data_IF_043289553188
#
_entry.id   IF_043289553188
#
_cell.length_a   1.000
_cell.length_b   1.000
_cell.length_c   1.000
_cell.angle_alpha   90.00
_cell.angle_beta   90.00
_cell.angle_gamma   90.00
#
_symmetry.space_group_name_H-M   'P 1'
#
loop_
_entity.id
_entity.type
_entity.pdbx_description
1 polymer ?
#
# COMPACT_ATOMS: atom_id res chain seq x y z
N UNK A 1 -5.68 -0.01 20.65
CA UNK A 1 -4.74 0.29 19.59
C UNK A 1 -3.88 -0.54 19.61
N UNK A 2 -2.67 -1.28 18.09
CA UNK A 2 -1.78 -1.90 17.97
C UNK A 2 -0.70 -1.06 18.34
N UNK A 3 0.28 -1.64 19.33
CA UNK A 3 1.93 -1.20 19.14
C UNK A 3 2.52 -0.99 17.88
N UNK A 4 1.84 -2.31 16.78
CA UNK A 4 2.16 -2.30 15.32
C UNK A 4 2.00 -1.78 14.43
N UNK A 5 0.70 -1.06 14.44
CA UNK A 5 0.05 -0.14 14.02
C UNK A 5 0.71 1.78 14.36
N UNK A 6 0.66 1.70 15.54
CA UNK A 6 1.14 2.74 15.94
C UNK A 6 2.68 2.61 15.61
N UNK A 7 3.33 1.69 15.90
CA UNK A 7 5.14 2.11 14.92
C UNK A 7 5.24 2.30 13.97
N UNK A 8 4.13 2.05 12.42
CA UNK A 8 4.16 1.93 11.39
C UNK A 8 3.66 3.51 11.53
N UNK A 9 2.59 4.14 11.81
CA UNK A 9 1.87 5.14 11.41
C UNK A 9 2.73 6.30 11.95
N UNK A 10 3.98 5.68 13.14
CA UNK A 10 4.48 7.71 13.27
C UNK A 10 6.22 7.48 12.44
N UNK A 11 6.17 6.47 11.92
CA UNK A 11 7.35 6.39 10.36
C UNK A 11 7.45 7.67 9.67
N UNK A 12 8.28 8.16 9.58
CA UNK A 12 8.19 9.05 8.46
C UNK A 12 8.30 8.43 6.73
N UNK A 13 7.58 9.46 6.37
CA UNK A 13 6.84 8.63 4.83
C UNK A 13 5.14 7.85 5.18
N UNK A 14 4.89 8.01 6.20
CA UNK A 14 3.61 6.97 6.38
C UNK A 14 2.34 8.55 6.98
N UNK A 15 1.10 8.36 6.39
CA UNK A 15 0.39 8.95 6.45
C UNK A 15 -0.98 8.48 6.94
N UNK A 16 -1.48 8.83 7.82
CA UNK A 16 -3.07 8.09 7.83
C UNK A 16 -3.93 8.88 6.96
N UNK A 17 -4.77 7.75 6.34
CA UNK A 17 -5.32 8.49 5.10
C UNK A 17 -6.77 8.06 5.04
N UNK A 18 -7.84 8.85 5.00
CA UNK A 18 -9.05 8.81 5.24
C UNK A 18 -10.05 9.03 3.22
N UNK A 19 -11.52 8.52 3.17
CA UNK A 19 -11.99 9.03 1.81
C UNK A 19 -11.23 9.65 1.74
N UNK A 20 -11.28 10.98 2.50
CA UNK A 20 -11.93 12.56 2.21
C UNK A 20 -10.13 13.08 1.51
N UNK A 21 -9.40 12.10 2.15
CA UNK A 21 -7.83 12.68 1.85
C UNK A 21 -6.99 11.94 0.62
N UNK A 22 -7.37 10.48 0.70
CA UNK A 22 -6.64 10.00 -0.24
C UNK A 22 -6.05 10.39 -1.35
N UNK A 23 -7.12 11.28 -2.16
CA UNK A 23 -6.97 12.15 -3.52
C UNK A 23 -5.37 12.81 -3.54
N UNK A 24 -5.61 13.38 -2.31
CA UNK A 24 -4.57 14.47 -1.57
C UNK A 24 -2.91 13.75 -1.37
N UNK A 25 -2.70 12.95 -1.20
CA UNK A 25 -1.63 12.14 -0.60
C UNK A 25 -1.54 11.39 -1.77
N UNK A 26 -1.69 10.49 -2.86
CA UNK A 26 -1.80 10.15 -4.02
C UNK A 26 -0.86 11.50 -4.92
N UNK A 27 -1.27 12.57 -4.79
CA UNK A 27 -1.28 13.39 -5.65
C UNK A 27 0.31 14.41 -4.96
N UNK A 28 0.07 14.33 -3.71
CA UNK A 28 1.80 14.46 -2.82
C UNK A 28 2.88 13.26 -3.05
N UNK A 29 2.62 11.53 -3.78
CA UNK A 29 3.08 10.84 -3.59
C UNK A 29 3.00 9.83 -4.87
N UNK A 30 3.81 10.28 -5.70
CA UNK A 30 3.81 9.53 -6.92
C UNK A 30 4.26 8.03 -7.24
N UNK A 31 4.54 7.65 -6.00
CA UNK A 31 5.26 6.29 -5.48
C UNK A 31 4.64 5.79 -3.97
N UNK A 32 3.38 4.78 -4.07
CA UNK A 32 2.57 4.95 -2.79
C UNK A 32 2.28 3.67 -2.87
N UNK A 33 2.38 3.02 -1.31
CA UNK A 33 1.60 1.53 -0.64
C UNK A 33 0.34 2.65 -0.01
N UNK A 34 -0.64 1.80 -0.09
CA UNK A 34 -2.22 2.51 0.69
C UNK A 34 -2.51 1.12 1.26
N UNK A 35 -2.29 0.92 2.60
CA UNK A 35 -2.42 -0.50 3.38
C UNK A 35 -3.62 -0.52 3.95
N UNK A 36 -4.59 -1.23 4.28
CA UNK A 36 -5.93 -1.71 4.24
C UNK A 36 -5.72 -2.75 5.27
N UNK A 37 -5.61 -2.57 6.65
CA UNK A 37 -5.25 -3.46 7.57
C UNK A 37 -6.65 -4.62 7.83
N UNK A 38 -7.87 -4.22 7.72
CA UNK A 38 -9.06 -5.39 8.12
C UNK A 38 -8.99 -5.06 9.60
N UNK A 39 -10.00 -5.99 9.97
CA UNK A 39 -10.26 -6.19 11.18
C UNK A 39 -9.29 -6.73 11.86
N UNK A 40 -8.11 -6.41 12.59
CA UNK A 40 -7.11 -7.09 13.40
C UNK A 40 -7.23 -7.98 14.44
N UNK A 41 -8.61 -7.45 15.32
CA UNK A 41 -9.22 -7.98 16.45
C UNK A 41 -9.89 -9.46 15.86
N UNK A 42 -10.56 -9.58 15.08
CA UNK A 42 -11.22 -10.73 14.48
C UNK A 42 -10.14 -11.65 13.11
N UNK A 43 -9.26 -10.85 12.70
CA UNK A 43 -8.04 -10.99 11.43
C UNK A 43 -6.98 -11.12 11.95
N UNK A 44 -5.65 -11.36 13.08
CA UNK A 44 -4.48 -10.59 13.21
C UNK A 44 -3.60 -10.77 12.08
N UNK A 45 -3.98 -11.18 10.75
CA UNK A 45 -3.22 -11.28 9.65
C UNK A 45 -2.58 -9.89 9.32
N UNK A 46 -3.13 -8.83 9.66
CA UNK A 46 -3.13 -7.61 9.20
C UNK A 46 -1.89 -7.04 9.63
N UNK A 47 -1.58 -7.22 10.98
CA UNK A 47 -0.15 -6.84 12.07
C UNK A 47 0.59 -7.77 11.37
N UNK A 48 0.82 -8.58 10.67
CA UNK A 48 1.91 -9.40 10.05
C UNK A 48 1.81 -8.54 8.89
N UNK A 49 1.34 -8.01 8.04
CA UNK A 49 1.32 -7.55 6.95
C UNK A 49 2.00 -6.08 7.23
N UNK A 50 1.51 -5.38 8.47
CA UNK A 50 1.86 -4.21 8.87
C UNK A 50 3.69 -3.95 9.15
N UNK A 51 4.02 -5.56 10.07
CA UNK A 51 5.61 -5.29 9.70
C UNK A 51 6.11 -5.14 8.58
N UNK A 52 5.45 -5.96 7.31
CA UNK A 52 5.99 -6.01 6.13
C UNK A 52 6.28 -4.96 5.61
N UNK A 53 4.93 -4.37 5.75
CA UNK A 53 4.89 -2.47 4.82
C UNK A 53 5.76 -1.34 5.66
N UNK A 54 5.86 -1.69 6.86
CA UNK A 54 7.07 -1.30 7.61
C UNK A 54 8.37 -1.23 6.73
N UNK A 55 8.87 -2.65 7.08
CA UNK A 55 9.97 -3.07 6.04
C UNK A 55 10.08 -2.65 5.28
N UNK A 56 9.20 -2.59 3.97
CA UNK A 56 8.86 -2.13 2.70
C UNK A 56 9.40 -0.39 2.83
N UNK A 57 8.79 0.01 3.66
CA UNK A 57 8.89 1.78 3.57
C UNK A 57 10.21 2.16 4.06
N UNK A 58 11.05 1.13 5.19
CA UNK A 58 12.76 1.02 5.51
C UNK A 58 12.97 1.36 4.48
N UNK A 59 13.04 0.21 3.81
CA UNK A 59 14.04 -0.28 3.11
C UNK A 59 13.75 0.50 1.23
N UNK A 60 13.39 1.57 1.17
CA UNK A 60 13.02 2.52 0.30
C UNK A 60 12.69 3.56 0.65
N UNK A 61 13.11 3.89 1.75
CA UNK A 61 13.15 5.05 2.20
C UNK A 61 13.17 6.33 1.34
N UNK A 62 12.42 6.75 1.38
CA UNK A 62 12.25 8.45 0.16
C UNK A 62 12.02 8.08 -0.90
N UNK A 63 11.44 7.07 -1.37
CA UNK A 63 11.26 6.45 -2.65
C UNK A 63 10.02 6.05 -3.29
N UNK A 64 9.65 6.03 -1.81
CA UNK A 64 7.52 5.60 -2.06
C UNK A 64 7.29 6.34 -0.35
N UNK A 65 5.85 6.51 -0.16
CA UNK A 65 5.16 6.66 0.79
C UNK A 65 4.27 5.71 1.00
N UNK A 66 3.63 5.78 2.42
CA UNK A 66 2.83 4.94 2.65
C UNK A 66 1.62 5.47 3.32
N UNK A 67 0.54 4.98 2.75
CA UNK A 67 -1.10 5.53 3.68
C UNK A 67 -1.69 3.96 4.18
N UNK A 68 -1.77 4.24 5.36
CA UNK A 68 -2.41 3.89 6.10
C UNK A 68 -3.99 4.05 6.60
N UNK A 69 -4.42 3.48 6.30
CA UNK A 69 -6.24 3.63 5.75
C UNK A 69 -6.64 3.28 6.99
N UNK A 70 -7.67 4.93 7.40
CA UNK A 70 -8.69 4.63 8.83
C UNK A 70 -9.53 3.45 8.51
N UNK A 71 -9.63 2.34 9.52
CA UNK A 71 -10.87 1.05 9.31
C UNK A 71 -11.94 1.73 8.62
N UNK A 72 -12.56 2.78 9.14
CA UNK A 72 -13.76 3.19 8.94
C UNK A 72 -13.99 3.46 7.53
N UNK A 73 -12.73 3.94 6.86
CA UNK A 73 -12.85 4.49 5.37
C UNK A 73 -12.92 3.06 4.59
N UNK A 74 -12.19 1.72 4.83
CA UNK A 74 -11.90 1.11 4.00
C UNK A 74 -12.76 0.05 3.60
N UNK A 75 -14.00 0.23 3.92
CA UNK A 75 -14.77 -0.32 2.41
C UNK A 75 -15.50 0.98 1.20
N UNK A 76 -15.22 1.98 1.91
CA UNK A 76 -15.10 3.22 1.18
C UNK A 76 -13.79 3.01 -0.25
N UNK A 77 -13.10 2.96 0.15
CA UNK A 77 -11.99 2.99 -0.96
C UNK A 77 -11.29 1.96 -1.34
N UNK A 78 -12.11 0.26 -0.92
CA UNK A 78 -11.84 -0.77 -1.47
C UNK A 78 -11.58 -0.73 -3.03
N UNK A 79 -13.13 -0.33 -3.84
CA UNK A 79 -13.38 -0.41 -5.36
C UNK A 79 -12.37 0.49 -5.73
N UNK A 80 -12.10 1.84 -5.48
CA UNK A 80 -11.00 2.50 -5.41
C UNK A 80 -9.90 2.17 -5.97
N UNK A 81 -8.98 1.31 -5.12
CA UNK A 81 -7.88 0.66 -5.47
C UNK A 81 -7.75 -0.80 -5.74
N UNK A 82 -8.84 -1.34 -6.20
CA UNK A 82 -9.11 -2.51 -7.08
C UNK A 82 -9.18 -3.78 -5.48
N UNK A 83 -9.04 -3.29 -4.01
CA UNK A 83 -9.23 -4.12 -3.39
C UNK A 83 -10.40 -5.11 -3.24
N UNK A 84 -10.57 -6.02 -2.83
CA UNK A 84 -11.32 -7.41 -2.83
C UNK A 84 -11.12 -7.92 -1.07
N UNK A 85 -10.54 -7.86 -0.75
CA UNK A 85 -10.03 -9.01 0.23
C UNK A 85 -8.95 -8.36 1.47
N UNK A 86 -9.05 -8.35 2.53
CA UNK A 86 -8.32 -7.48 3.55
C UNK A 86 -8.01 -8.88 4.22
N UNK A 87 -6.15 -8.26 4.40
CA UNK A 87 -5.74 -7.45 4.86
C UNK A 87 -4.86 -7.11 3.30
N UNK A 88 -4.97 -6.08 2.37
CA UNK A 88 -4.59 -5.72 1.41
C UNK A 88 -3.72 -4.21 1.04
N UNK A 89 -2.31 -4.67 0.64
CA UNK A 89 -1.31 -3.39 0.16
C UNK A 89 -1.76 -3.22 -1.30
N UNK A 90 -1.94 -2.02 -1.67
CA UNK A 90 -2.28 -1.05 -2.94
C UNK A 90 -0.92 -0.48 -3.66
N UNK A 91 -0.39 -0.92 -4.51
CA UNK A 91 0.61 -0.29 -5.11
C UNK A 91 0.23 0.78 -6.46
N UNK A 92 0.65 1.87 -6.23
CA UNK A 92 -0.14 3.10 -6.71
C UNK A 92 1.10 4.29 -7.36
N UNK A 93 0.76 4.26 -8.86
CA UNK A 93 1.70 5.10 -9.40
C UNK A 93 0.64 6.24 -9.99
N UNK A 94 1.00 7.22 -9.68
CA UNK A 94 0.60 8.67 -10.47
C UNK A 94 -0.98 8.44 -10.47
N UNK A 95 -1.31 8.09 -8.60
CA UNK A 95 -2.97 7.99 -8.42
C UNK A 95 -3.73 6.92 -8.95
N UNK A 96 -3.07 6.19 -9.58
CA UNK A 96 -3.52 4.60 -10.37
C UNK A 96 -3.05 3.10 -9.23
N UNK A 97 -4.20 2.41 -9.25
CA UNK A 97 -3.25 1.56 -8.53
C UNK A 97 -3.18 0.98 -9.39
N UNK A 98 -1.86 -0.21 -9.27
CA UNK A 98 -1.38 -1.15 -10.27
C UNK A 98 -1.56 -2.54 -10.26
N UNK A 99 -1.29 -2.72 -9.00
CA UNK A 99 -1.65 -3.94 -8.30
C UNK A 99 -2.02 -3.96 -7.21
N UNK A 100 -2.19 -4.99 -6.56
CA UNK A 100 -2.62 -5.54 -5.46
C UNK A 100 -2.00 -6.88 -4.80
N UNK A 101 -1.35 -6.71 -3.73
CA UNK A 101 -1.15 -7.67 -2.82
C UNK A 101 -2.12 -8.10 -1.68
N UNK A 102 -2.99 -9.12 -1.99
CA UNK A 102 -3.96 -9.26 -0.69
C UNK A 102 -3.36 -10.02 -0.02
N UNK A 103 -3.75 -10.62 1.67
CA UNK A 103 -3.61 -11.07 2.56
C UNK A 103 -1.86 -11.37 3.02
N UNK A 104 -1.32 -11.90 3.95
CA UNK A 104 0.16 -12.25 4.17
C UNK A 104 0.87 -13.24 2.89
N UNK A 105 1.79 -12.97 2.30
CA UNK A 105 2.44 -13.63 1.47
C UNK A 105 3.98 -13.64 2.04
N UNK A 106 5.15 -14.28 0.95
CA UNK A 106 6.14 -14.43 1.21
C UNK A 106 6.69 -13.18 0.65
N UNK A 107 7.76 -12.86 1.67
CA UNK A 107 8.82 -11.57 1.90
C UNK A 107 8.84 -11.22 0.09
N UNK A 108 9.28 -12.08 -0.83
CA UNK A 108 9.51 -11.98 -2.27
C UNK A 108 7.96 -11.62 -2.84
N UNK A 109 7.07 -11.76 -2.60
CA UNK A 109 5.88 -10.99 -3.48
C UNK A 109 5.86 -9.40 -2.99
N UNK A 110 5.45 -9.24 -2.02
CA UNK A 110 5.82 -7.53 -1.62
C UNK A 110 6.50 -7.18 -2.38
N UNK A 111 8.62 -7.82 -2.20
CA UNK A 111 8.97 -6.92 -2.76
C UNK A 111 8.96 -6.63 -4.28
N UNK A 112 8.86 -7.69 -4.77
CA UNK A 112 8.82 -7.68 -6.37
C UNK A 112 7.89 -6.37 -7.34
N UNK A 113 6.81 -6.98 -6.07
CA UNK A 113 5.70 -5.40 -6.60
C UNK A 113 6.02 -4.04 -6.39
N UNK A 114 6.91 -4.20 -5.28
CA UNK A 114 7.56 -2.77 -4.92
C UNK A 114 8.25 -2.44 -6.11
N UNK A 115 9.31 -3.57 -6.76
CA UNK A 115 10.10 -3.02 -7.35
C UNK A 115 9.75 -2.75 -9.01
N UNK A 116 8.95 -3.44 -9.33
CA UNK A 116 7.62 -3.07 -10.18
C UNK A 116 6.87 -1.83 -10.20
N UNK A 117 6.69 -1.23 -8.93
CA UNK A 117 6.39 0.23 -8.95
C UNK A 117 7.12 0.97 -9.28
N UNK A 118 8.39 1.06 -8.59
CA UNK A 118 9.79 1.84 -8.79
C UNK A 118 10.72 1.90 -10.09
N UNK A 119 9.79 0.51 -10.87
CA UNK A 119 10.65 0.82 -12.03
C UNK A 119 10.53 2.14 -12.99
N UNK A 120 11.08 2.26 -13.74
CA UNK A 120 11.46 3.65 -14.65
C UNK A 120 10.45 3.44 -15.59
N UNK A 121 9.82 4.57 -16.08
CA UNK A 121 8.91 4.44 -17.31
C UNK A 121 7.49 3.92 -16.96
N UNK A 122 7.88 3.16 -16.09
CA UNK A 122 6.33 2.42 -15.74
C UNK A 122 5.87 1.46 -16.96
N UNK A 123 5.73 1.50 -16.88
CA UNK A 123 4.46 0.90 -17.74
C UNK A 123 3.84 0.29 -18.60
N UNK A 124 4.11 0.96 -18.20
CA UNK A 124 4.04 0.62 -18.70
C UNK A 124 3.51 -0.24 -19.21
N UNK A 125 3.59 -0.51 -19.14
CA UNK A 125 3.50 -0.24 -19.46
C UNK A 125 3.61 -1.56 -20.35
N UNK A 126 3.18 -1.30 -20.28
CA UNK A 126 3.22 -1.81 -20.89
C UNK A 126 3.05 -1.99 -21.46
N UNK A 127 3.08 -1.96 -21.54
CA UNK A 127 2.75 -2.54 -22.25
C UNK A 127 3.12 -2.93 -22.92
N UNK A 128 2.53 -3.14 -23.00
CA UNK A 128 2.90 -3.09 -23.33
C UNK A 128 3.34 -3.53 -24.21
N UNK A 129 3.15 -3.83 -23.97
CA UNK A 129 3.45 -3.62 -23.96
C UNK A 129 3.08 -4.31 -24.34
N UNK A 130 3.37 -4.54 -24.86
CA UNK A 130 3.59 -4.36 -24.72
C UNK A 130 4.08 -4.94 -24.99
N UNK A 131 4.26 -4.99 -25.04
CA UNK A 131 4.69 -5.14 -25.19
C UNK A 131 5.29 -5.76 -25.14
N UNK A 132 4.96 -6.23 -25.79
CA UNK A 132 5.36 -6.23 -25.41
C UNK A 132 5.64 -6.67 -25.49
#
# INVERSE_FOLDING_TARGET
MSAILDALAAEPGCELVRAGTLDDFLSRHPRALVFLTGDIVQRPEGLDVAVVVRQMLSKYAGRLAVGLVDRRDEGALMPRLGVVVLPAVAYVRDGTATEVVARMRDWPVFIQACERLLAPGGAAIDSVGGNA
#
